data_IF_747957286144
#
_entry.id   IF_747957286144
#
_cell.length_a   1.000
_cell.length_b   1.000
_cell.length_c   1.000
_cell.angle_alpha   90.00
_cell.angle_beta   90.00
_cell.angle_gamma   90.00
#
_symmetry.space_group_name_H-M   'P 1'
#
loop_
_entity.id
_entity.type
_entity.pdbx_description
1 polymer ?
#
# COMPACT_ATOMS: atom_id res chain seq x y z
N UNK A 1 20.99 -22.45 -36.38
CA UNK A 1 20.81 -22.96 -34.64
C UNK A 1 20.88 -21.69 -33.90
N UNK A 2 19.45 -21.69 -33.10
CA UNK A 2 19.35 -21.11 -31.95
C UNK A 2 20.04 -20.31 -31.29
N UNK A 3 20.82 -19.79 -30.64
CA UNK A 3 21.92 -19.26 -29.97
C UNK A 3 21.28 -19.57 -28.16
N UNK A 4 22.61 -19.59 -27.47
CA UNK A 4 22.11 -19.70 -25.94
C UNK A 4 21.64 -19.11 -25.49
N UNK A 5 21.30 -17.64 -25.71
CA UNK A 5 20.52 -16.71 -25.08
C UNK A 5 18.73 -16.30 -25.18
N UNK A 6 18.34 -17.32 -26.27
CA UNK A 6 17.34 -17.24 -26.83
C UNK A 6 16.24 -18.13 -26.12
N UNK A 7 16.77 -18.53 -24.83
CA UNK A 7 15.71 -19.84 -23.88
C UNK A 7 15.06 -18.40 -23.06
N UNK A 8 13.82 -18.75 -22.73
CA UNK A 8 13.43 -17.48 -21.84
C UNK A 8 13.96 -18.13 -20.43
N UNK A 9 14.37 -16.95 -20.12
CA UNK A 9 14.75 -16.73 -18.97
C UNK A 9 13.96 -17.30 -17.68
N UNK A 10 14.00 -17.93 -16.86
CA UNK A 10 12.44 -18.49 -15.95
C UNK A 10 12.94 -17.54 -14.57
N UNK A 11 12.63 -16.60 -15.02
CA UNK A 11 13.40 -15.18 -13.90
C UNK A 11 13.18 -13.94 -14.15
N UNK A 12 13.35 -13.98 -15.91
CA UNK A 12 13.15 -12.41 -15.89
C UNK A 12 12.18 -11.85 -15.67
N UNK A 13 12.00 -10.81 -14.87
CA UNK A 13 10.66 -9.92 -14.51
C UNK A 13 10.19 -9.76 -15.96
N UNK A 14 8.97 -9.42 -15.80
CA UNK A 14 8.04 -9.12 -17.08
C UNK A 14 8.01 -7.92 -17.32
N UNK A 15 8.77 -7.17 -16.99
CA UNK A 15 8.85 -5.58 -16.93
C UNK A 15 10.24 -5.00 -16.99
N UNK A 16 11.14 -3.83 -17.91
CA UNK A 16 12.30 -3.66 -16.96
C UNK A 16 12.66 -3.66 -15.99
N UNK A 17 13.72 -3.52 -14.62
CA UNK A 17 13.62 -3.22 -13.58
C UNK A 17 14.76 -1.69 -13.71
N UNK A 18 13.29 -0.90 -13.34
CA UNK A 18 14.25 0.44 -13.36
C UNK A 18 14.94 0.76 -12.54
N UNK A 19 14.97 0.68 -11.57
CA UNK A 19 15.53 1.06 -9.73
C UNK A 19 15.45 -0.19 -9.03
N UNK A 20 16.62 -0.23 -8.74
CA UNK A 20 16.82 -1.75 -7.29
C UNK A 20 16.82 -1.36 -6.28
N UNK A 21 17.05 -0.32 -5.52
CA UNK A 21 16.82 0.41 -4.65
C UNK A 21 16.19 1.45 -4.05
N UNK A 22 14.97 1.72 -4.35
CA UNK A 22 14.06 2.69 -3.94
C UNK A 22 13.79 2.84 -2.51
N UNK A 23 14.14 4.06 -2.77
CA UNK A 23 14.24 5.17 -1.58
C UNK A 23 12.67 5.42 -0.58
N UNK A 24 12.44 5.16 0.86
CA UNK A 24 11.14 5.88 1.04
C UNK A 24 10.83 6.84 0.48
N UNK A 25 11.22 7.66 0.65
CA UNK A 25 10.97 9.03 0.23
C UNK A 25 11.03 9.14 -0.81
N UNK A 26 11.35 8.73 -1.93
CA UNK A 26 10.83 8.41 -3.43
C UNK A 26 9.52 8.11 -3.94
N UNK A 27 9.13 6.94 -3.07
CA UNK A 27 7.77 6.24 -3.32
C UNK A 27 6.78 6.97 -2.58
N UNK A 28 6.82 7.98 -1.73
CA UNK A 28 5.97 8.69 -0.78
C UNK A 28 5.64 9.91 -2.11
N UNK A 29 6.99 10.63 -2.41
CA UNK A 29 6.67 11.57 -3.44
C UNK A 29 5.58 10.71 -4.97
N UNK A 30 6.19 9.55 -4.81
CA UNK A 30 5.34 9.18 -6.35
C UNK A 30 4.48 8.61 -6.17
N UNK A 31 3.32 8.39 -4.78
CA UNK A 31 2.24 8.31 -4.77
C UNK A 31 0.94 8.76 -4.99
N UNK A 32 0.34 7.95 -6.23
CA UNK A 32 -0.71 7.93 -6.88
C UNK A 32 -1.76 8.30 -5.98
N UNK A 33 -2.64 9.09 -6.84
CA UNK A 33 -3.75 10.09 -5.44
C UNK A 33 -4.81 8.48 -5.05
N UNK A 34 -4.76 7.78 -5.77
CA UNK A 34 -5.50 5.97 -5.52
C UNK A 34 -5.07 5.78 -4.28
N UNK A 35 -3.58 5.70 -3.80
CA UNK A 35 -2.71 5.51 -3.03
C UNK A 35 -3.00 6.42 -1.81
N UNK A 36 -3.25 7.51 -1.84
CA UNK A 36 -3.87 7.95 -0.36
C UNK A 36 -5.27 8.11 0.06
N UNK A 37 -5.97 7.59 -1.31
CA UNK A 37 -7.20 7.06 -0.82
C UNK A 37 -7.30 5.73 -0.14
N UNK A 38 -7.14 4.83 -0.71
CA UNK A 38 -6.30 3.81 0.08
C UNK A 38 -6.00 3.69 1.70
N UNK A 39 -4.75 4.87 1.94
CA UNK A 39 -4.57 4.86 2.74
C UNK A 39 -5.17 5.44 3.83
N UNK A 40 -5.79 6.73 3.42
CA UNK A 40 -7.36 7.09 4.28
C UNK A 40 -8.14 6.55 4.64
N UNK A 41 -8.94 5.62 3.37
CA UNK A 41 -9.72 4.64 3.85
C UNK A 41 -9.49 3.32 5.07
N UNK A 42 -8.17 3.09 4.84
CA UNK A 42 -7.92 2.19 5.97
C UNK A 42 -7.37 2.78 7.32
N UNK A 43 -6.97 3.97 7.29
CA UNK A 43 -6.89 4.63 8.77
C UNK A 43 -8.06 5.48 9.18
N UNK A 44 -8.90 5.24 8.81
CA UNK A 44 -10.48 6.34 9.11
C UNK A 44 -11.56 4.52 8.79
N UNK A 45 -11.38 3.24 8.52
CA UNK A 45 -12.04 2.48 8.39
C UNK A 45 -11.69 1.68 9.99
N UNK A 46 -10.53 1.71 10.17
CA UNK A 46 -9.54 0.97 11.61
C UNK A 46 -10.73 0.92 12.69
N UNK A 47 -10.77 2.49 12.97
CA UNK A 47 -11.33 3.31 14.49
C UNK A 47 -12.72 3.70 14.24
N UNK A 48 -13.46 3.40 12.47
CA UNK A 48 -14.79 3.38 12.75
C UNK A 48 -15.51 2.27 13.06
N UNK A 49 -14.90 0.93 12.36
CA UNK A 49 -15.15 -0.33 12.42
C UNK A 49 -15.28 -0.42 14.39
N UNK A 50 -14.24 0.25 15.24
CA UNK A 50 -13.84 -0.02 16.30
C UNK A 50 -15.51 0.58 17.33
N UNK A 51 -15.81 1.66 16.90
CA UNK A 51 -16.69 3.06 16.71
C UNK A 51 -18.40 2.35 16.82
N UNK A 52 -18.59 1.78 15.72
CA UNK A 52 -19.69 1.04 15.02
C UNK A 52 -19.83 -0.14 16.12
N UNK A 53 -18.85 -1.21 16.54
CA UNK A 53 -18.88 -2.07 17.45
C UNK A 53 -19.19 -1.49 18.93
N UNK A 54 -18.67 -0.82 18.86
CA UNK A 54 -18.90 0.15 20.46
C UNK A 54 -20.49 0.59 20.54
N UNK A 55 -21.22 0.94 19.73
CA UNK A 55 -22.59 1.00 19.80
C UNK A 55 -23.20 -0.34 19.62
N UNK A 56 -22.93 -1.35 19.26
CA UNK A 56 -23.65 -2.40 19.67
C UNK A 56 -23.02 -3.14 20.87
N UNK A 57 -21.89 -3.32 21.05
CA UNK A 57 -22.24 -3.74 22.49
C UNK A 57 -21.02 -2.99 23.23
N UNK A 58 -21.86 -2.00 24.18
CA UNK A 58 -20.74 -0.94 25.00
C UNK A 58 -20.37 -1.89 25.58
N UNK A 59 -18.90 -1.67 25.98
CA UNK A 59 -17.82 -2.00 27.00
C UNK A 59 -18.41 -1.00 28.36
N UNK A 60 -18.76 -1.88 29.73
CA UNK A 60 -19.20 -1.66 31.08
C UNK A 60 -17.96 -0.95 31.54
N UNK A 61 -18.31 0.39 32.19
CA UNK A 61 -16.89 0.73 32.59
C UNK A 61 -15.97 1.44 32.15
N UNK A 62 -15.74 1.26 30.88
CA UNK A 62 -14.38 1.80 30.11
C UNK A 62 -14.52 3.71 30.47
N UNK A 63 -13.38 3.96 31.05
CA UNK A 63 -13.38 5.77 31.44
C UNK A 63 -12.76 6.09 30.23
N UNK A 64 -13.49 7.64 29.67
CA UNK A 64 -13.30 7.99 28.37
C UNK A 64 -11.67 8.45 27.99
N UNK A 65 -10.95 8.97 28.97
CA UNK A 65 -9.29 8.65 28.29
C UNK A 65 -8.91 7.16 27.54
N UNK A 66 -9.37 6.00 28.24
CA UNK A 66 -9.45 4.54 28.16
C UNK A 66 -9.58 4.71 26.55
N UNK A 67 -10.74 4.91 26.30
CA UNK A 67 -11.33 4.77 24.54
C UNK A 67 -10.64 5.76 23.94
N UNK A 68 -10.26 6.81 24.33
CA UNK A 68 -9.30 8.06 23.51
C UNK A 68 -8.42 7.03 23.01
N UNK A 69 -7.68 6.21 23.85
CA UNK A 69 -6.19 5.48 23.61
C UNK A 69 -5.97 4.59 23.25
N UNK A 70 -7.58 4.09 22.92
CA UNK A 70 -8.23 2.25 22.02
C UNK A 70 -8.37 3.07 20.55
N UNK A 71 -8.76 4.19 20.05
CA UNK A 71 -9.01 4.55 19.25
C UNK A 71 -7.70 5.64 18.57
N UNK A 72 -7.38 6.12 19.44
CA UNK A 72 -5.94 6.74 18.54
C UNK A 72 -4.91 5.32 18.44
N UNK A 73 -4.72 4.45 18.77
CA UNK A 73 -3.99 3.04 18.69
C UNK A 73 -4.37 2.28 17.43
N UNK A 74 -5.88 2.55 17.33
CA UNK A 74 -6.73 1.98 16.12
C UNK A 74 -5.80 2.35 14.91
N UNK A 75 -6.09 3.79 15.17
CA UNK A 75 -5.80 5.11 14.13
C UNK A 75 -4.32 4.54 13.75
N UNK A 76 -3.53 4.62 14.34
CA UNK A 76 -2.16 4.16 14.39
C UNK A 76 -1.96 3.20 13.71
N UNK A 77 -2.17 2.31 13.92
CA UNK A 77 -2.41 0.83 13.55
C UNK A 77 -2.76 0.50 12.23
N UNK A 78 -3.92 1.63 11.80
CA UNK A 78 -4.65 1.68 10.21
C UNK A 78 -3.52 2.61 9.67
N UNK A 79 -2.95 3.26 10.03
CA UNK A 79 -2.32 4.33 9.51
C UNK A 79 -1.07 3.89 9.00
N UNK A 80 -0.24 2.48 9.98
CA UNK A 80 0.85 2.04 9.60
C UNK A 80 0.57 1.17 8.44
N UNK A 81 -0.19 0.20 8.88
CA UNK A 81 -1.08 -0.58 7.75
C UNK A 81 -1.62 -0.41 6.39
N UNK A 82 -1.99 0.93 7.12
CA UNK A 82 -2.36 0.99 4.84
C UNK A 82 -1.53 1.98 4.39
N UNK A 83 -0.61 2.59 4.86
CA UNK A 83 0.72 3.01 4.49
C UNK A 83 1.52 2.13 3.81
N UNK A 84 1.98 0.49 4.34
CA UNK A 84 2.34 -0.43 3.97
C UNK A 84 1.48 -1.32 2.72
N UNK A 85 0.62 -1.01 2.89
CA UNK A 85 -0.04 -1.80 1.70
C UNK A 85 -0.61 -0.75 0.38
N UNK A 86 -0.55 0.83 0.61
CA UNK A 86 0.17 1.62 -0.46
C UNK A 86 1.06 1.33 -0.56
N UNK A 87 2.33 1.30 0.02
CA UNK A 87 3.71 0.76 -0.47
C UNK A 87 3.83 -0.49 -1.50
N UNK A 88 3.37 -1.31 -1.04
CA UNK A 88 3.31 -2.49 -1.93
C UNK A 88 2.75 -2.09 -3.12
N UNK A 89 1.42 -1.78 -3.32
CA UNK A 89 0.85 -1.40 -4.47
C UNK A 89 1.39 -0.64 -5.50
N UNK A 90 2.24 0.52 -5.07
CA UNK A 90 3.11 1.65 -5.73
C UNK A 90 3.92 0.96 -6.24
N UNK A 91 4.96 -0.09 -6.04
CA UNK A 91 6.06 -1.23 -6.21
C UNK A 91 5.80 -2.03 -7.46
N UNK A 92 4.64 -2.47 -7.00
CA UNK A 92 3.99 -3.61 -7.90
C UNK A 92 3.64 -2.75 -9.62
N UNK A 93 2.48 -2.07 -9.24
CA UNK A 93 2.42 -0.97 -10.64
C UNK A 93 3.04 -0.22 -11.00
N UNK A 94 4.58 0.55 -10.72
CA UNK A 94 5.37 0.77 -11.56
C UNK A 94 6.21 0.25 -12.28
N UNK A 95 5.93 -0.83 -12.22
CA UNK A 95 6.96 -2.38 -13.48
C UNK A 95 5.51 -2.41 -15.04
N UNK A 96 4.41 -1.98 -14.44
CA UNK A 96 3.52 -2.02 -15.68
C UNK A 96 3.41 -0.82 -15.96
N UNK A 97 3.50 0.34 -15.87
CA UNK A 97 3.18 1.70 -16.83
C UNK A 97 4.18 1.86 -17.15
N UNK A 98 5.91 1.31 -17.14
CA UNK A 98 7.05 1.99 -17.97
C UNK A 98 7.13 0.97 -19.32
N UNK A 99 6.40 -0.19 -18.83
CA UNK A 99 6.32 -1.37 -19.86
C UNK A 99 5.44 -0.54 -21.27
N UNK A 100 4.46 -0.71 -20.28
CA UNK A 100 3.01 0.21 -21.65
C UNK A 100 3.67 1.54 -22.13
N UNK A 101 4.60 2.64 -21.85
CA UNK A 101 5.33 3.39 -22.42
C UNK A 101 6.68 3.33 -23.86
N UNK A 102 7.08 2.16 -23.40
CA UNK A 102 8.59 1.68 -24.52
C UNK A 102 7.76 0.86 -25.52
N UNK A 103 6.87 0.56 -25.28
CA UNK A 103 6.18 -0.53 -26.64
C UNK A 103 4.96 0.73 -27.35
N UNK A 104 4.19 1.63 -27.10
CA UNK A 104 4.23 2.73 -27.71
C UNK A 104 4.74 4.13 -27.99
N UNK A 105 6.30 4.03 -28.44
CA UNK A 105 7.36 4.27 -28.66
C UNK A 105 8.18 3.80 -30.08
N UNK A 106 7.55 2.74 -30.08
CA UNK A 106 8.18 1.58 -31.67
C UNK A 106 7.52 1.59 -32.39
#
# INVERSE_FOLDING_TARGET
MPTPFDAPVTGTPRFPVIDTDPHAVRVVRYFRTKDYTTWGAVTAGFPATIYLWARIDPLPNMPRPAMRKLYGMAAAVGAVGGFLMAYQDSSSEWSENVFDRLDLTK
#
